data_IF_751266169295
#
_entry.id   IF_751266169295
#
_cell.length_a   1.000
_cell.length_b   1.000
_cell.length_c   1.000
_cell.angle_alpha   90.00
_cell.angle_beta   90.00
_cell.angle_gamma   90.00
#
_symmetry.space_group_name_H-M   'P 1'
#
loop_
_entity.id
_entity.type
_entity.pdbx_description
1 polymer ?
#
# COMPACT_ATOMS: atom_id res chain seq x y z
N UNK A 1 46.32 19.36 28.44
CA UNK A 1 45.16 18.51 29.07
C UNK A 1 44.72 18.23 27.62
N UNK A 2 45.38 16.85 27.53
CA UNK A 2 44.70 16.10 26.11
C UNK A 2 43.57 15.66 26.15
N UNK A 3 42.46 16.11 25.45
CA UNK A 3 41.26 15.95 25.02
C UNK A 3 41.62 14.53 24.38
N UNK A 4 41.01 13.65 25.30
CA UNK A 4 40.76 12.25 24.63
C UNK A 4 39.70 11.89 23.91
N UNK A 5 40.06 12.18 22.55
CA UNK A 5 39.11 12.13 21.49
C UNK A 5 38.96 10.63 21.29
N UNK A 6 37.96 9.63 21.78
CA UNK A 6 37.62 8.53 21.80
C UNK A 6 37.24 8.66 20.17
N UNK A 7 38.39 7.72 19.08
CA UNK A 7 37.95 7.46 17.82
C UNK A 7 37.24 6.39 17.44
N UNK A 8 36.54 6.06 16.99
CA UNK A 8 35.76 5.15 15.97
C UNK A 8 36.27 4.14 15.60
N UNK A 9 37.95 4.33 15.24
CA UNK A 9 38.27 3.25 15.06
C UNK A 9 39.33 2.26 15.85
N UNK A 10 38.85 3.19 17.35
CA UNK A 10 39.55 2.18 18.39
C UNK A 10 38.53 1.02 19.21
N UNK A 11 36.94 1.08 18.78
CA UNK A 11 36.15 -0.16 19.06
C UNK A 11 36.45 -1.09 18.29
N UNK A 12 36.53 -2.18 19.40
CA UNK A 12 36.79 -3.90 18.27
C UNK A 12 35.37 -3.47 17.59
N UNK A 13 35.94 -4.71 16.16
CA UNK A 13 34.89 -5.02 15.07
C UNK A 13 33.48 -4.61 15.56
N UNK A 14 33.37 -6.00 16.27
CA UNK A 14 32.54 -6.48 16.84
C UNK A 14 30.84 -5.33 17.69
N UNK A 15 31.60 -4.35 18.52
CA UNK A 15 31.41 -3.30 18.93
C UNK A 15 30.64 -2.56 17.67
N UNK A 16 31.52 -2.12 16.79
CA UNK A 16 31.50 -1.06 15.84
C UNK A 16 30.29 -1.78 15.12
N UNK A 17 29.78 -2.98 14.90
CA UNK A 17 28.86 -3.44 13.97
C UNK A 17 27.60 -3.92 14.79
N UNK A 18 27.63 -3.68 16.10
CA UNK A 18 26.85 -3.72 16.97
C UNK A 18 26.09 -2.05 16.84
N UNK A 19 26.79 -1.11 17.12
CA UNK A 19 26.42 0.09 17.42
C UNK A 19 26.04 0.43 15.83
N UNK A 20 26.45 0.41 14.91
CA UNK A 20 25.93 0.18 13.43
C UNK A 20 24.54 -0.20 13.03
N UNK A 21 24.42 -1.48 13.95
CA UNK A 21 23.51 -2.47 13.81
C UNK A 21 22.52 -1.91 14.59
N UNK A 22 22.61 -0.88 15.44
CA UNK A 22 21.24 -0.67 15.88
C UNK A 22 20.23 1.01 15.47
N UNK A 23 21.58 1.54 14.72
CA UNK A 23 20.76 2.74 14.43
C UNK A 23 19.68 2.63 13.49
N UNK A 24 20.01 2.04 12.39
CA UNK A 24 17.89 1.88 12.08
C UNK A 24 17.33 1.58 12.79
N UNK A 25 17.32 0.78 13.65
CA UNK A 25 16.07 0.22 14.72
C UNK A 25 15.68 2.21 15.44
N UNK A 26 16.55 3.17 15.93
CA UNK A 26 16.46 4.33 16.28
C UNK A 26 15.94 4.97 15.59
N UNK A 27 15.57 4.91 14.38
CA UNK A 27 14.71 5.36 13.43
C UNK A 27 15.72 6.89 13.05
N UNK A 28 15.74 7.42 11.71
CA UNK A 28 16.27 8.74 11.20
C UNK A 28 16.53 8.72 10.01
N UNK A 29 17.62 9.05 8.54
CA UNK A 29 17.73 8.71 7.47
C UNK A 29 19.13 7.67 7.73
N UNK A 30 18.95 6.09 7.68
CA UNK A 30 19.66 5.75 7.77
C UNK A 30 20.45 5.76 6.09
N UNK A 31 19.99 6.11 5.31
CA UNK A 31 20.67 6.36 4.31
C UNK A 31 21.62 7.10 3.80
N UNK A 32 21.82 8.28 4.74
CA UNK A 32 23.27 9.51 4.89
C UNK A 32 24.29 8.07 5.71
N UNK A 33 24.26 7.57 6.73
CA UNK A 33 25.19 6.76 7.12
C UNK A 33 25.60 5.90 6.45
N UNK A 34 25.02 5.45 5.25
CA UNK A 34 25.74 3.96 4.06
C UNK A 34 26.83 4.80 3.24
N UNK A 35 26.68 6.25 3.36
CA UNK A 35 27.84 7.18 2.86
C UNK A 35 29.58 6.92 3.47
N UNK A 36 29.17 6.91 5.30
CA UNK A 36 30.17 7.12 5.92
C UNK A 36 31.83 6.45 5.36
N UNK A 37 31.32 5.19 5.19
CA UNK A 37 32.77 4.63 5.06
C UNK A 37 31.73 2.58 4.36
N UNK A 38 33.16 1.99 3.33
CA UNK A 38 33.17 1.03 3.13
C UNK A 38 31.94 0.00 4.48
N UNK A 39 32.33 -0.59 5.33
CA UNK A 39 32.10 -0.85 6.53
C UNK A 39 30.49 -0.61 7.06
N UNK A 40 30.02 0.82 7.09
CA UNK A 40 29.17 0.75 7.48
C UNK A 40 28.25 0.78 5.92
N UNK A 41 28.57 1.02 5.12
CA UNK A 41 27.72 0.81 4.43
C UNK A 41 27.49 -1.06 3.65
N UNK A 42 28.04 -2.03 4.36
CA UNK A 42 27.77 -3.19 4.04
C UNK A 42 26.71 -3.65 5.35
N UNK A 43 26.78 -3.22 6.20
CA UNK A 43 25.37 -3.00 7.66
C UNK A 43 24.31 -2.49 7.14
N UNK A 44 24.44 -1.33 6.84
CA UNK A 44 23.18 -0.35 6.44
C UNK A 44 22.03 -0.83 5.36
N UNK A 45 23.51 -1.34 4.10
CA UNK A 45 22.77 -1.01 2.61
C UNK A 45 21.52 -2.27 2.70
N UNK A 46 22.22 -3.64 3.07
CA UNK A 46 20.74 -4.48 3.11
C UNK A 46 19.72 -4.16 3.86
N UNK A 47 19.49 -3.08 4.77
CA UNK A 47 18.32 -2.77 5.97
C UNK A 47 17.68 -1.93 5.11
N UNK A 48 18.42 -0.66 4.19
CA UNK A 48 17.86 0.07 3.60
C UNK A 48 16.94 -0.17 1.88
N UNK A 49 17.26 -1.24 1.92
CA UNK A 49 17.22 -1.87 0.74
C UNK A 49 16.16 -3.23 0.44
N UNK A 50 16.03 -3.51 2.55
CA UNK A 50 15.00 -4.70 2.63
C UNK A 50 13.45 -4.23 2.07
N UNK A 51 13.50 -3.25 2.12
CA UNK A 51 11.99 -2.62 1.66
C UNK A 51 11.77 -1.64 0.80
N UNK A 52 11.29 -1.38 0.28
CA UNK A 52 10.92 -0.65 -0.99
C UNK A 52 9.76 -0.03 -1.07
N UNK A 53 9.21 0.92 -0.72
CA UNK A 53 8.65 1.85 -1.52
C UNK A 53 8.45 2.06 -2.86
N UNK A 54 7.58 1.29 -3.44
CA UNK A 54 7.32 1.88 -5.06
C UNK A 54 6.36 2.12 -5.60
N UNK A 55 6.26 4.12 -6.19
CA UNK A 55 4.95 4.30 -6.98
C UNK A 55 5.13 4.10 -8.32
N UNK A 56 4.12 4.58 -9.32
CA UNK A 56 4.76 4.23 -11.16
C UNK A 56 5.71 4.95 -11.04
N UNK A 57 5.92 6.27 -10.76
CA UNK A 57 6.91 6.99 -11.69
C UNK A 57 7.81 6.75 -11.47
N UNK A 58 8.23 6.24 -9.94
CA UNK A 58 9.91 5.32 -9.18
C UNK A 58 10.02 4.35 -10.19
N UNK A 59 8.87 3.63 -10.64
CA UNK A 59 8.83 1.73 -11.68
C UNK A 59 9.63 2.70 -12.61
N UNK A 60 8.99 3.51 -13.75
CA UNK A 60 9.59 4.05 -14.58
C UNK A 60 10.29 4.47 -14.88
N UNK A 61 11.38 5.00 -13.76
CA UNK A 61 12.53 5.45 -13.52
C UNK A 61 13.07 4.96 -14.09
N UNK A 62 14.61 4.62 -14.72
CA UNK A 62 15.38 4.06 -15.88
C UNK A 62 16.44 3.73 -14.24
N UNK A 63 17.12 4.97 -14.00
CA UNK A 63 18.03 4.85 -12.47
C UNK A 63 17.62 3.92 -11.71
N UNK A 64 16.15 3.96 -11.16
CA UNK A 64 15.81 3.41 -10.15
C UNK A 64 15.84 2.37 -10.10
N UNK A 65 14.96 1.76 -11.69
CA UNK A 65 15.49 0.38 -12.10
C UNK A 65 16.40 0.10 -11.90
N UNK A 66 17.44 0.36 -12.52
CA UNK A 66 18.80 -0.07 -12.13
C UNK A 66 19.57 -0.32 -11.02
N UNK A 67 18.93 0.34 -9.97
CA UNK A 67 19.07 0.48 -8.90
C UNK A 67 18.75 -0.90 -8.26
N UNK A 68 17.59 -1.20 -8.16
CA UNK A 68 16.58 -2.62 -8.24
C UNK A 68 17.01 -3.81 -8.10
N UNK A 69 17.09 -3.62 -9.77
CA UNK A 69 18.43 -5.19 -10.16
C UNK A 69 19.62 -5.43 -9.79
N UNK A 70 20.39 -4.17 -9.22
CA UNK A 70 21.10 -4.20 -8.79
C UNK A 70 20.76 -4.62 -7.12
N UNK A 71 20.63 -4.33 -6.62
CA UNK A 71 19.90 -4.88 -4.90
C UNK A 71 19.21 -5.33 -5.17
N UNK A 72 18.86 -6.59 -5.91
CA UNK A 72 17.58 -7.23 -5.53
C UNK A 72 17.63 -8.34 -4.74
N UNK A 73 18.88 -8.92 -4.72
CA UNK A 73 18.82 -10.28 -3.71
C UNK A 73 19.09 -9.57 -2.36
N UNK A 74 18.70 -8.07 -1.68
CA UNK A 74 18.87 -7.87 -0.57
C UNK A 74 17.08 -7.17 -0.46
N UNK A 75 16.61 -6.80 -1.27
CA UNK A 75 14.89 -6.71 -1.38
C UNK A 75 14.19 -7.47 -1.30
N UNK A 76 13.70 -7.62 0.22
CA UNK A 76 12.68 -8.56 0.91
C UNK A 76 10.99 -8.02 0.66
N UNK A 77 11.17 -6.79 0.75
CA UNK A 77 9.26 -6.29 0.77
C UNK A 77 9.15 -5.12 0.02
N UNK A 78 8.43 -5.24 -1.08
CA UNK A 78 8.23 -4.36 -2.05
C UNK A 78 6.58 -3.98 -2.09
N UNK A 79 6.35 -2.71 -1.52
CA UNK A 79 5.29 -1.35 -1.49
C UNK A 79 4.55 -1.32 -2.34
N UNK A 80 3.82 -1.98 -3.17
CA UNK A 80 4.21 -1.38 -5.06
C UNK A 80 2.33 -0.32 -4.63
N UNK A 81 2.47 1.13 -5.04
CA UNK A 81 1.47 1.73 -4.94
C UNK A 81 1.44 2.56 -6.16
N UNK A 82 -0.33 2.60 -6.45
CA UNK A 82 -1.05 2.88 -7.30
C UNK A 82 -1.69 4.15 -7.00
N UNK A 83 -1.02 5.32 -6.91
CA UNK A 83 -1.65 6.50 -6.58
C UNK A 83 -1.98 6.79 -7.74
N UNK A 84 -3.67 6.77 -7.69
CA UNK A 84 -4.74 7.38 -8.64
C UNK A 84 -4.73 8.51 -8.73
N UNK A 85 -5.51 9.21 -9.39
CA UNK A 85 -5.82 11.06 -9.95
C UNK A 85 -6.53 11.59 -8.45
N UNK A 86 -6.07 12.56 -8.11
CA UNK A 86 -6.84 13.41 -7.41
C UNK A 86 -8.24 13.56 -8.19
N UNK A 87 -8.99 14.06 -7.18
CA UNK A 87 -10.47 14.23 -7.44
C UNK A 87 -11.12 15.34 -6.44
N UNK A 88 -11.24 16.67 -6.27
CA UNK A 88 -12.65 16.91 -5.81
C UNK A 88 -13.57 16.99 -5.16
N UNK A 89 -14.17 18.12 -4.50
CA UNK A 89 -15.83 17.66 -3.46
C UNK A 89 -16.60 17.31 -4.54
N UNK A 90 -16.50 17.24 -6.01
CA UNK A 90 -17.94 17.57 -7.27
C UNK A 90 -18.10 16.32 -6.51
N UNK A 91 -18.03 14.92 -6.39
CA UNK A 91 -18.05 13.39 -6.21
C UNK A 91 -18.47 13.12 -4.71
N UNK A 92 -18.02 14.31 -3.71
CA UNK A 92 -18.96 14.07 -2.65
C UNK A 92 -20.58 13.84 -1.81
N UNK A 93 -21.12 14.03 -2.84
CA UNK A 93 -22.87 14.38 -2.66
C UNK A 93 -23.76 14.21 -3.27
N UNK A 94 -23.26 13.24 -4.99
CA UNK A 94 -24.13 13.22 -5.98
C UNK A 94 -24.21 12.08 -5.75
N UNK A 95 -26.01 11.51 -6.25
CA UNK A 95 -26.53 10.18 -5.73
C UNK A 95 -26.83 9.56 -7.39
N UNK A 96 -25.97 9.91 -8.37
CA UNK A 96 -25.93 9.56 -9.73
C UNK A 96 -24.90 7.99 -9.70
N UNK A 97 -25.37 7.20 -9.79
CA UNK A 97 -25.16 5.47 -9.80
C UNK A 97 -24.47 5.63 -11.24
N UNK A 98 -24.01 6.29 -12.00
CA UNK A 98 -23.46 6.18 -13.08
C UNK A 98 -22.17 7.36 -12.40
N UNK A 99 -21.95 7.52 -11.62
CA UNK A 99 -20.49 8.23 -11.22
C UNK A 99 -19.58 7.07 -10.55
N UNK A 100 -19.18 6.13 -10.79
CA UNK A 100 -17.80 4.98 -10.68
C UNK A 100 -16.73 6.21 -10.37
N UNK A 101 -16.23 5.91 -9.36
CA UNK A 101 -14.71 6.94 -9.09
C UNK A 101 -13.79 6.37 -9.66
N UNK A 102 -13.40 5.81 -10.37
CA UNK A 102 -12.84 4.70 -11.36
C UNK A 102 -13.24 5.64 -12.90
N UNK A 103 -12.73 5.99 -13.54
CA UNK A 103 -13.22 6.25 -15.53
C UNK A 103 -11.78 5.60 -15.78
N UNK A 104 -11.92 5.36 -17.32
CA UNK A 104 -10.85 4.88 -18.21
C UNK A 104 -9.75 4.93 -18.36
N UNK A 105 -9.75 6.56 -17.63
CA UNK A 105 -7.94 6.86 -17.04
C UNK A 105 -7.71 6.24 -16.33
N UNK A 106 -7.63 6.31 -14.90
CA UNK A 106 -7.83 4.92 -14.37
C UNK A 106 -7.66 4.04 -14.14
N UNK A 107 -8.11 2.79 -14.71
CA UNK A 107 -8.26 1.57 -15.30
C UNK A 107 -7.06 1.84 -16.52
N UNK A 108 -6.84 2.46 -17.08
CA UNK A 108 -5.51 2.73 -18.38
C UNK A 108 -4.41 2.24 -17.48
N UNK A 109 -4.31 3.60 -16.32
CA UNK A 109 -3.05 3.76 -15.65
C UNK A 109 -2.93 2.49 -14.59
N UNK A 110 -4.04 1.68 -14.08
CA UNK A 110 -3.79 0.66 -13.32
C UNK A 110 -3.16 -0.62 -14.52
N UNK A 111 -3.33 -0.79 -15.68
CA UNK A 111 -2.58 -1.56 -16.71
C UNK A 111 -1.64 -1.22 -17.07
N UNK A 112 -1.24 -0.22 -17.13
CA UNK A 112 0.19 0.00 -17.35
C UNK A 112 0.92 -0.05 -16.55
N UNK A 113 0.63 0.14 -14.62
CA UNK A 113 1.20 -0.14 -13.90
C UNK A 113 1.66 -1.60 -13.67
N UNK A 114 1.10 -2.20 -13.78
CA UNK A 114 1.07 -3.82 -13.62
C UNK A 114 1.99 -4.67 -14.60
N UNK A 115 1.48 -4.16 -15.81
CA UNK A 115 2.10 -4.75 -16.60
C UNK A 115 3.93 -3.74 -16.74
N UNK A 116 4.25 -2.89 -16.18
CA UNK A 116 5.27 -2.39 -15.59
C UNK A 116 6.26 -3.12 -14.90
N UNK A 117 5.01 -3.57 -13.60
CA UNK A 117 5.83 -4.62 -12.61
C UNK A 117 5.81 -5.84 -12.98
N UNK A 118 5.23 -6.32 -13.95
CA UNK A 118 5.50 -7.85 -14.04
C UNK A 118 6.86 -7.90 -14.96
N UNK A 119 6.57 -6.84 -15.98
CA UNK A 119 7.97 -6.81 -17.10
C UNK A 119 9.42 -6.84 -15.57
N UNK A 120 9.45 -5.47 -15.08
CA UNK A 120 10.49 -5.10 -14.22
C UNK A 120 11.00 -6.40 -13.52
N UNK A 121 9.49 -7.05 -12.23
CA UNK A 121 10.12 -8.13 -11.67
C UNK A 121 9.93 -9.74 -12.00
N UNK A 122 9.55 -9.65 -13.32
CA UNK A 122 10.22 -10.98 -14.22
C UNK A 122 11.02 -11.02 -14.47
N UNK A 123 11.99 -10.40 -15.09
CA UNK A 123 13.64 -10.13 -14.80
C UNK A 123 14.12 -10.83 -14.05
N UNK A 124 13.77 -10.79 -12.48
CA UNK A 124 14.55 -11.08 -11.53
C UNK A 124 14.66 -12.68 -11.35
N UNK A 125 15.81 -13.00 -10.49
CA UNK A 125 16.19 -14.39 -9.97
C UNK A 125 14.86 -14.88 -9.43
N UNK A 126 14.19 -16.41 -10.20
CA UNK A 126 13.45 -16.95 -8.82
C UNK A 126 13.48 -17.18 -7.93
N UNK A 127 13.18 -16.70 -6.59
CA UNK A 127 13.14 -17.11 -5.53
C UNK A 127 11.97 -17.24 -4.13
N UNK A 128 10.50 -16.86 -4.71
CA UNK A 128 9.86 -17.12 -3.90
C UNK A 128 9.45 -16.22 -2.74
N UNK A 129 10.87 -15.23 -2.18
CA UNK A 129 10.81 -14.99 -0.41
C UNK A 129 10.51 -13.04 -0.48
N UNK A 130 10.07 -13.00 -1.88
CA UNK A 130 9.41 -11.46 -1.77
C UNK A 130 8.38 -11.32 -1.50
N UNK A 131 7.73 -10.54 -0.44
CA UNK A 131 6.59 -9.97 -0.42
C UNK A 131 6.00 -8.96 -1.17
N UNK A 132 5.17 -9.23 -2.22
CA UNK A 132 4.33 -8.10 -2.46
C UNK A 132 3.26 -7.28 -1.84
N UNK A 133 2.86 -6.15 -1.49
CA UNK A 133 2.06 -5.41 -0.83
C UNK A 133 1.53 -4.84 -2.27
N UNK A 134 0.40 -4.77 -2.31
CA UNK A 134 -0.26 -3.67 -3.13
C UNK A 134 -1.28 -2.88 -2.72
N UNK A 135 -1.31 -1.46 -3.05
CA UNK A 135 -2.31 -0.83 -2.74
C UNK A 135 -2.42 0.07 -3.70
N UNK A 136 -3.89 0.44 -3.94
CA UNK A 136 -4.31 1.39 -5.28
C UNK A 136 -5.37 1.77 -4.51
N UNK A 137 -4.72 3.34 -4.53
CA UNK A 137 -5.49 4.69 -3.67
C UNK A 137 -5.46 6.19 -4.61
N UNK A 138 -6.42 6.38 -4.75
CA UNK A 138 -6.22 8.11 -4.81
C UNK A 138 -5.89 8.76 -3.58
N UNK A 139 -4.82 9.73 -3.27
CA UNK A 139 -4.28 10.86 -2.54
C UNK A 139 -6.05 11.70 -2.05
N UNK A 140 -6.57 11.99 -2.68
CA UNK A 140 -7.82 12.77 -2.71
C UNK A 140 -8.76 11.48 -1.55
N UNK A 141 -8.70 10.49 -1.17
CA UNK A 141 -9.61 9.39 -0.37
C UNK A 141 -9.16 9.26 0.97
N UNK A 142 -8.50 10.15 1.31
CA UNK A 142 -7.91 10.40 2.69
C UNK A 142 -8.34 12.17 2.98
N UNK A 143 -8.98 12.76 2.29
CA UNK A 143 -9.07 13.82 1.85
C UNK A 143 -10.83 13.98 1.98
N UNK A 144 -11.28 13.54 1.72
CA UNK A 144 -12.72 13.48 1.37
C UNK A 144 -13.67 12.11 2.45
N UNK A 145 -13.20 11.12 2.64
CA UNK A 145 -13.60 9.87 3.12
C UNK A 145 -13.48 8.82 3.68
N UNK A 146 -11.97 9.03 4.14
CA UNK A 146 -11.36 8.43 5.09
C UNK A 146 -9.94 9.00 6.02
N UNK A 147 -10.40 10.14 6.62
CA UNK A 147 -9.74 11.12 7.50
C UNK A 147 -8.53 10.35 8.69
N UNK A 148 -9.05 9.59 8.45
CA UNK A 148 -8.19 8.18 9.63
C UNK A 148 -7.62 7.27 8.99
N UNK A 149 -7.59 7.38 7.72
CA UNK A 149 -6.47 6.32 7.19
C UNK A 149 -5.14 6.77 6.73
N UNK A 150 -4.32 6.28 7.29
CA UNK A 150 -2.83 6.81 7.20
C UNK A 150 -2.18 5.72 6.23
N UNK A 151 -2.20 5.82 5.27
CA UNK A 151 -1.27 5.23 3.82
C UNK A 151 0.80 5.37 4.46
N UNK A 152 0.40 4.37 5.84
CA UNK A 152 1.54 3.61 5.61
C UNK A 152 2.23 2.63 5.98
N UNK A 153 3.69 1.94 5.98
CA UNK A 153 3.73 0.70 5.97
C UNK A 153 3.40 -0.16 7.17
N UNK A 154 2.86 -1.11 7.87
CA UNK A 154 2.80 -1.61 8.88
C UNK A 154 4.11 -2.25 9.61
N UNK A 155 5.48 -1.53 8.83
CA UNK A 155 7.00 -2.37 9.26
C UNK A 155 7.14 -1.03 10.02
N UNK A 156 7.92 -1.54 10.73
CA UNK A 156 8.56 -0.46 12.11
C UNK A 156 9.75 0.16 11.72
N UNK A 157 9.84 0.48 10.79
CA UNK A 157 11.09 1.26 10.29
C UNK A 157 10.41 2.81 9.71
N UNK A 158 9.82 3.04 9.67
CA UNK A 158 9.35 4.71 9.16
C UNK A 158 8.39 5.53 10.57
N UNK A 159 8.87 6.47 11.04
CA UNK A 159 7.92 7.67 11.20
C UNK A 159 6.05 7.28 11.34
N UNK A 160 5.71 6.82 11.64
CA UNK A 160 4.35 6.13 12.04
C UNK A 160 4.00 7.34 13.12
N UNK A 161 3.23 8.47 12.79
CA UNK A 161 2.69 8.86 13.68
C UNK A 161 1.92 8.47 14.98
N UNK A 162 2.70 7.74 15.87
CA UNK A 162 2.30 6.94 17.04
C UNK A 162 0.54 6.56 17.41
N UNK A 163 0.21 5.79 17.37
CA UNK A 163 -1.07 5.67 17.52
C UNK A 163 -1.70 6.91 18.15
N UNK A 164 -1.11 7.17 19.21
CA UNK A 164 -1.69 8.54 20.43
C UNK A 164 -1.49 9.80 18.83
N UNK A 165 -1.00 10.08 18.54
CA UNK A 165 -0.86 11.46 17.29
C UNK A 165 -1.15 10.88 16.21
N UNK A 166 -1.62 9.83 15.68
CA UNK A 166 -3.32 9.76 14.68
C UNK A 166 -4.66 9.64 15.26
N UNK A 167 -4.82 9.02 17.11
CA UNK A 167 -5.95 9.54 17.01
C UNK A 167 -6.02 10.85 17.79
N UNK A 168 -5.24 11.75 17.78
CA UNK A 168 -4.90 13.10 18.16
C UNK A 168 -5.52 13.85 17.25
N UNK A 169 -4.38 13.56 15.83
CA UNK A 169 -4.81 14.25 14.78
C UNK A 169 -6.77 13.68 14.47
N UNK A 170 -7.22 12.73 14.02
CA UNK A 170 -8.39 12.26 14.10
C UNK A 170 -9.97 12.77 14.86
N UNK A 171 -9.09 12.98 16.10
CA UNK A 171 -9.87 13.72 17.52
C UNK A 171 -10.29 15.20 17.16
N UNK A 172 -9.75 15.64 16.07
CA UNK A 172 -9.40 17.03 16.17
C UNK A 172 -10.31 17.21 14.60
N UNK A 173 -10.01 16.41 13.22
CA UNK A 173 -10.78 16.54 12.16
C UNK A 173 -12.38 16.93 12.51
N UNK A 174 -12.70 18.37 11.83
CA UNK A 174 -14.28 18.53 12.03
C UNK A 174 -14.15 19.39 10.43
N UNK A 175 -14.99 18.81 9.49
CA UNK A 175 -15.60 18.79 8.38
C UNK A 175 -16.89 19.01 8.47
N UNK A 176 -17.54 19.30 8.32
CA UNK A 176 -19.05 19.63 8.36
C UNK A 176 -19.36 19.46 6.79
N UNK A 177 -18.75 19.58 6.13
CA UNK A 177 -19.12 19.36 4.22
C UNK A 177 -19.22 17.91 3.92
N UNK A 178 -17.95 17.34 4.49
CA UNK A 178 -17.95 15.74 4.32
C UNK A 178 -18.70 14.87 5.55
N UNK A 179 -19.22 15.56 6.48
CA UNK A 179 -19.83 14.86 7.89
C UNK A 179 -19.27 14.50 9.09
N UNK A 180 -18.05 14.91 8.95
CA UNK A 180 -17.10 15.03 10.35
C UNK A 180 -17.33 15.89 11.47
N UNK A 181 -17.19 15.29 12.50
CA UNK A 181 -17.47 16.90 13.60
C UNK A 181 -16.68 15.73 14.77
N UNK A 182 -15.53 16.59 15.22
CA UNK A 182 -15.46 15.91 16.63
C UNK A 182 -14.90 14.86 16.32
N UNK A 183 -13.88 14.37 15.26
CA UNK A 183 -13.20 13.19 14.54
C UNK A 183 -13.92 12.26 14.79
N UNK A 184 -15.22 12.35 14.29
CA UNK A 184 -16.56 11.25 14.33
C UNK A 184 -17.55 11.63 12.78
N UNK A 185 -17.39 10.86 11.92
CA UNK A 185 -18.54 10.98 11.15
C UNK A 185 -19.98 10.69 11.56
N UNK A 186 -20.58 12.30 11.47
CA UNK A 186 -22.14 12.10 12.55
C UNK A 186 -23.33 12.42 11.23
N UNK A 187 -22.49 12.34 9.98
CA UNK A 187 -23.46 12.30 8.84
C UNK A 187 -22.93 11.35 7.91
N UNK A 188 -24.03 10.09 7.48
CA UNK A 188 -23.75 9.45 6.48
C UNK A 188 -23.79 9.88 5.17
N UNK A 189 -22.84 10.20 4.36
CA UNK A 189 -23.15 10.65 3.29
C UNK A 189 -23.81 9.13 2.85
N UNK A 190 -24.69 9.50 1.73
CA UNK A 190 -25.89 9.26 1.16
C UNK A 190 -25.00 7.21 0.36
N UNK A 191 -25.72 6.29 0.55
CA UNK A 191 -25.23 4.48 0.59
C UNK A 191 -24.60 4.81 -0.68
N UNK A 192 -25.27 5.05 -1.64
CA UNK A 192 -24.25 5.46 -2.70
C UNK A 192 -23.19 5.85 -3.16
N UNK A 193 -22.69 7.05 -2.50
CA UNK A 193 -22.01 7.66 -2.47
C UNK A 193 -20.64 6.86 -1.40
N UNK A 194 -20.50 5.68 -0.72
CA UNK A 194 -19.77 5.09 -0.24
C UNK A 194 -19.76 3.71 -0.74
N UNK A 195 -20.45 3.36 -1.92
CA UNK A 195 -20.59 2.22 -2.69
C UNK A 195 -19.57 2.65 -4.29
N UNK A 196 -19.43 3.71 -4.61
CA UNK A 196 -18.41 4.10 -5.71
C UNK A 196 -17.16 4.59 -5.27
N UNK A 197 -16.95 4.51 -3.58
CA UNK A 197 -15.70 4.01 -3.34
C UNK A 197 -15.07 2.84 -3.34
N UNK A 198 -16.07 1.77 -2.79
CA UNK A 198 -15.71 0.43 -2.69
C UNK A 198 -15.93 -0.19 -3.93
N UNK A 199 -16.45 0.42 -5.43
CA UNK A 199 -16.32 0.27 -6.42
C UNK A 199 -15.10 -0.94 -6.38
N UNK A 200 -15.80 -1.71 -7.42
CA UNK A 200 -14.57 -3.02 -8.01
C UNK A 200 -13.60 -2.19 -9.16
N UNK A 201 -11.84 -2.52 -8.95
CA UNK A 201 -11.04 -2.40 -9.23
C UNK A 201 -11.25 -3.10 -10.94
N UNK A 202 -12.72 -2.76 -11.66
CA UNK A 202 -12.93 -2.87 -12.98
C UNK A 202 -11.80 -2.40 -13.70
N UNK A 203 -10.81 -3.44 -14.15
CA UNK A 203 -10.39 -3.00 -15.26
C UNK A 203 -10.72 -3.22 -16.89
N UNK A 204 -11.73 -2.85 -16.90
CA UNK A 204 -12.97 -2.24 -17.64
C UNK A 204 -12.11 -0.67 -18.57
N UNK A 205 -11.06 -1.04 -18.47
CA UNK A 205 -9.92 -0.25 -19.40
C UNK A 205 -10.43 -0.03 -20.96
N UNK A 206 -9.57 -0.09 -21.60
CA UNK A 206 -10.34 -0.81 -23.54
C UNK A 206 -11.11 -1.77 -23.50
N UNK A 207 -11.02 -2.96 -22.26
CA UNK A 207 -11.20 -3.90 -22.74
C UNK A 207 -13.04 -4.50 -23.23
N UNK A 208 -13.15 -4.52 -24.10
CA UNK A 208 -14.69 -4.99 -24.39
C UNK A 208 -15.41 -5.91 -23.50
N UNK A 209 -14.94 -6.74 -21.85
CA UNK A 209 -15.50 -7.34 -21.35
C UNK A 209 -14.83 -7.98 -21.04
N UNK A 210 -14.69 -8.99 -19.73
CA UNK A 210 -14.07 -9.79 -18.81
C UNK A 210 -13.36 -11.12 -19.97
N UNK A 211 -13.52 -11.32 -20.81
CA UNK A 211 -12.80 -12.57 -21.85
C UNK A 211 -11.31 -11.79 -22.05
N UNK A 212 -10.92 -10.23 -22.75
CA UNK A 212 -9.96 -9.69 -23.26
C UNK A 212 -9.42 -9.22 -22.04
N UNK A 213 -9.79 -9.09 -20.67
CA UNK A 213 -8.90 -8.52 -19.92
C UNK A 213 -8.32 -9.93 -18.94
N UNK A 214 -8.69 -11.10 -19.36
CA UNK A 214 -8.33 -12.42 -18.66
C UNK A 214 -7.07 -12.32 -19.95
N UNK A 215 -7.42 -12.31 -21.32
CA UNK A 215 -6.56 -12.30 -22.00
C UNK A 215 -5.34 -11.63 -21.77
N UNK A 216 -5.32 -10.59 -21.34
CA UNK A 216 -4.52 -9.44 -21.33
C UNK A 216 -3.48 -9.78 -20.36
N UNK A 217 -3.99 -10.14 -19.01
CA UNK A 217 -3.34 -11.08 -17.46
C UNK A 217 -2.54 -11.77 -18.04
N UNK A 218 -3.23 -12.84 -19.03
CA UNK A 218 -2.56 -14.04 -19.13
C UNK A 218 -1.49 -13.88 -19.86
N UNK A 219 -0.94 -12.32 -21.02
CA UNK A 219 0.18 -12.36 -21.34
C UNK A 219 1.03 -11.15 -21.02
N UNK A 220 0.48 -11.04 -19.78
CA UNK A 220 1.93 -10.64 -18.79
C UNK A 220 3.13 -11.35 -18.77
N UNK A 221 4.30 -10.65 -18.78
CA UNK A 221 5.08 -11.44 -17.55
C UNK A 221 4.99 -12.65 -16.46
N UNK A 222 5.72 -13.95 -16.60
CA UNK A 222 5.49 -14.66 -15.29
C UNK A 222 6.70 -13.78 -13.88
N UNK A 223 6.00 -13.57 -13.08
CA UNK A 223 6.72 -13.03 -11.83
C UNK A 223 6.87 -14.02 -10.70
N UNK A 224 7.98 -14.90 -11.05
CA UNK A 224 8.31 -15.96 -10.35
C UNK A 224 9.25 -15.39 -8.66
N UNK A 225 9.53 -14.28 -8.87
CA UNK A 225 10.37 -13.79 -7.63
C UNK A 225 9.36 -13.44 -6.52
N UNK A 226 8.08 -13.32 -6.26
CA UNK A 226 7.02 -13.15 -5.52
C UNK A 226 6.18 -14.42 -4.69
N UNK A 227 6.55 -14.42 -3.32
CA UNK A 227 6.36 -16.03 -2.75
C UNK A 227 5.12 -15.38 -1.75
N UNK A 228 4.85 -14.00 -1.15
CA UNK A 228 3.69 -13.81 -0.64
C UNK A 228 3.20 -12.23 -0.96
N UNK A 229 1.78 -12.12 -1.44
CA UNK A 229 1.15 -11.17 -1.85
C UNK A 229 0.35 -10.98 -1.00
N UNK A 230 0.44 -9.72 -0.82
CA UNK A 230 -0.48 -8.85 0.27
C UNK A 230 -1.64 -7.64 -0.19
N UNK A 231 -2.99 -7.38 -0.38
CA UNK A 231 -3.81 -6.98 -0.39
C UNK A 231 -4.80 -6.20 0.67
N UNK A 232 -4.54 -5.17 0.94
CA UNK A 232 -4.47 -5.07 2.32
C UNK A 232 -5.91 -3.77 2.36
N UNK A 233 -6.77 -4.21 3.53
CA UNK A 233 -8.09 -2.94 3.54
C UNK A 233 -7.67 -1.70 3.27
N UNK A 234 -6.37 -1.42 3.33
CA UNK A 234 -6.27 0.34 3.96
C UNK A 234 -6.51 0.69 2.55
N UNK A 235 -6.67 0.59 1.27
CA UNK A 235 -6.73 0.98 0.12
C UNK A 235 -8.09 1.42 -0.16
N UNK A 236 -9.11 0.48 0.75
CA UNK A 236 -11.08 0.44 0.44
C UNK A 236 -11.31 0.57 -1.06
N UNK A 237 -10.98 -0.19 -1.67
CA UNK A 237 -10.81 -0.35 -3.41
C UNK A 237 -10.81 -2.27 -3.31
N UNK A 238 -12.10 -2.62 -4.28
CA UNK A 238 -12.49 -4.02 -4.65
C UNK A 238 -11.83 -4.59 -5.75
N UNK A 239 -11.04 -6.19 -5.47
CA UNK A 239 -10.72 -6.52 -6.56
C UNK A 239 -11.97 -7.28 -7.08
N UNK A 240 -12.37 -7.41 -8.62
CA UNK A 240 -13.35 -8.27 -9.25
C UNK A 240 -12.59 -9.60 -8.74
N UNK A 241 -13.70 -10.33 -9.12
CA UNK A 241 -12.91 -12.12 -8.54
C UNK A 241 -12.25 -12.57 -9.99
N UNK A 242 -12.47 -11.77 -11.26
CA UNK A 242 -11.95 -12.50 -12.28
C UNK A 242 -10.52 -11.83 -12.72
N UNK A 243 -10.51 -10.75 -12.10
CA UNK A 243 -9.15 -10.14 -12.04
C UNK A 243 -7.95 -10.27 -11.13
N UNK A 244 -8.85 -10.65 -9.94
CA UNK A 244 -7.70 -11.31 -9.02
C UNK A 244 -7.08 -12.40 -9.08
N UNK A 245 -8.35 -13.12 -9.80
CA UNK A 245 -7.77 -14.48 -10.02
C UNK A 245 -6.37 -14.47 -11.19
N UNK A 246 -6.69 -13.93 -12.06
CA UNK A 246 -5.98 -13.61 -13.62
C UNK A 246 -4.78 -13.44 -13.11
N UNK A 247 -4.60 -12.25 -12.39
CA UNK A 247 -3.24 -11.58 -11.53
C UNK A 247 -2.40 -12.35 -10.72
N UNK A 248 -3.16 -13.42 -10.17
CA UNK A 248 -2.32 -13.95 -8.88
C UNK A 248 -1.81 -15.33 -9.57
N UNK A 249 -2.74 -15.79 -10.82
CA UNK A 249 -1.50 -16.62 -11.81
C UNK A 249 -0.66 -16.15 -12.35
N UNK A 250 0.15 -14.57 -12.40
CA UNK A 250 1.39 -14.23 -12.47
C UNK A 250 2.39 -14.56 -11.58
N UNK A 251 1.96 -14.80 -10.16
CA UNK A 251 3.25 -15.27 -9.29
C UNK A 251 3.24 -16.62 -9.39
N UNK A 252 3.93 -17.66 -9.86
CA UNK A 252 4.24 -18.79 -10.29
C UNK A 252 5.07 -19.26 -9.03
N UNK A 253 5.55 -18.83 -7.97
CA UNK A 253 5.66 -19.42 -6.37
C UNK A 253 5.33 -18.98 -5.57
N UNK A 254 4.20 -18.23 -5.64
CA UNK A 254 3.42 -17.66 -4.69
C UNK A 254 2.73 -18.72 -3.50
N UNK A 255 2.96 -18.75 -2.17
CA UNK A 255 2.29 -19.73 -1.47
C UNK A 255 1.49 -18.93 -0.49
N UNK A 256 1.47 -17.54 -0.43
CA UNK A 256 0.98 -16.92 0.81
C UNK A 256 0.14 -15.93 0.11
N UNK A 257 -1.12 -15.50 0.35
CA UNK A 257 -2.04 -14.75 -0.14
C UNK A 257 -2.92 -13.86 1.33
N UNK A 258 -2.59 -12.82 1.71
CA UNK A 258 -3.23 -12.32 2.56
C UNK A 258 -3.95 -10.88 1.73
N UNK A 259 -5.64 -11.64 1.97
CA UNK A 259 -6.45 -10.44 1.40
C UNK A 259 -7.28 -10.00 2.51
N UNK A 260 -7.39 -8.97 2.61
CA UNK A 260 -8.52 -8.27 3.38
C UNK A 260 -9.75 -7.26 2.82
N UNK A 261 -10.28 -8.52 2.08
CA UNK A 261 -11.57 -7.74 1.60
C UNK A 261 -12.57 -7.12 2.38
N UNK A 262 -13.57 -5.54 1.82
CA UNK A 262 -14.57 -5.12 2.47
C UNK A 262 -15.34 -5.86 2.43
N UNK A 263 -16.27 -6.02 3.71
CA UNK A 263 -17.83 -6.80 3.66
C UNK A 263 -18.48 -6.11 2.88
N UNK A 264 -19.27 -6.57 2.51
CA UNK A 264 -20.69 -5.74 1.36
C UNK A 264 -21.44 -5.74 2.92
N UNK A 265 -21.71 -4.45 2.68
CA UNK A 265 -23.26 -3.94 3.54
C UNK A 265 -24.48 -3.98 2.50
N UNK A 266 -24.76 -5.30 1.91
CA UNK A 266 -25.88 -5.18 1.38
C UNK A 266 -27.00 -5.45 2.15
N UNK A 267 -27.67 -4.42 2.32
CA UNK A 267 -28.74 -3.41 2.92
C UNK A 267 -30.10 -4.96 3.10
N UNK A 268 -30.01 -6.35 2.53
CA UNK A 268 -31.07 -7.04 2.60
C UNK A 268 -30.94 -8.05 3.66
N UNK A 269 -30.61 -7.50 4.77
CA UNK A 269 -30.24 -8.36 5.94
C UNK A 269 -30.39 -7.39 7.77
N UNK A 270 -30.45 -6.44 6.98
CA UNK A 270 -30.34 -5.02 8.06
C UNK A 270 -31.86 -5.14 9.05
N UNK A 271 -33.05 -5.83 8.65
CA UNK A 271 -34.09 -5.62 9.65
C UNK A 271 -34.05 -6.65 10.75
N UNK A 272 -33.43 -7.95 11.10
CA UNK A 272 -33.37 -8.84 11.89
C UNK A 272 -32.55 -8.83 13.13
N UNK A 273 -31.36 -7.71 12.88
CA UNK A 273 -30.76 -7.37 14.22
C UNK A 273 -30.91 -6.53 15.12
N UNK A 274 -31.90 -5.50 15.04
CA UNK A 274 -32.33 -4.52 15.73
C UNK A 274 -33.37 -5.04 17.05
N UNK A 275 -33.80 -6.69 16.84
CA UNK A 275 -34.70 -7.28 17.97
C UNK A 275 -33.95 -7.78 19.33
N UNK A 276 -33.03 -7.31 19.77
CA UNK A 276 -32.40 -7.71 20.94
C UNK A 276 -33.86 -7.01 21.74
N UNK A 277 -34.51 -7.34 22.13
CA UNK A 277 -35.70 -7.41 22.81
C UNK A 277 -35.00 -7.78 24.60
N UNK A 278 -35.56 -6.52 24.77
CA UNK A 278 -35.00 -6.33 26.45
C UNK A 278 -35.69 -7.45 27.07
N UNK A 279 -35.48 -8.77 27.26
CA UNK A 279 -36.01 -9.19 28.40
C UNK A 279 -34.47 -9.93 29.27
N UNK A 280 -34.40 -9.30 30.53
CA UNK A 280 -34.12 -9.43 32.02
C UNK A 280 -35.06 -8.79 32.76
N UNK A 281 -35.92 -8.88 33.35
CA UNK A 281 -37.03 -8.94 34.08
C UNK A 281 -36.36 -8.58 35.69
N UNK A 282 -37.41 -8.53 36.34
CA UNK A 282 -37.47 -8.57 37.93
C UNK A 282 -37.93 -10.14 37.89
#
# INVERSE_FOLDING_TARGET
MDGDTFSWGRLPCEIQYEIVGILPSLGGRCSQLSTVCQAWRSIIEPRNFAEISLTVPRLTNPDFQAIMLRKQKQIRYIWFRVELREYDCSRCGVNDDDLGLMDNIDSQFIIDAFQSLCIILGAWEPRGDLVLDISIYSPSDSHHWFKYLSFCPDTNQGACPSLHEHERRTSLVNDPLHGWSAGQRVTVTVATALESIFDDIRTDGPFDGDDSEMEWWRGLPLVPVVGVVLLRQQTRRRWGPVALSNMLTRFPNMTELCYEPWREWCTTNEEDTNERKSFLNP
#
